data_IF_894203183582
#
_entry.id   IF_894203183582
#
_cell.length_a   1.000
_cell.length_b   1.000
_cell.length_c   1.000
_cell.angle_alpha   90.00
_cell.angle_beta   90.00
_cell.angle_gamma   90.00
#
_symmetry.space_group_name_H-M   'P 1'
#
loop_
_entity.id
_entity.type
_entity.pdbx_description
1 polymer ?
#
# COMPACT_ATOMS: atom_id res chain seq x y z
N UNK A 1 30.42 -40.09 -6.74
CA UNK A 1 29.28 -39.01 -7.31
C UNK A 1 28.82 -38.93 -5.37
N UNK A 2 28.92 -37.49 -5.15
CA UNK A 2 28.52 -36.78 -4.26
C UNK A 2 26.39 -36.81 -4.78
N UNK A 3 25.59 -37.19 -3.89
CA UNK A 3 24.28 -36.67 -4.44
C UNK A 3 24.12 -35.59 -4.18
N UNK A 4 23.41 -34.48 -4.95
CA UNK A 4 23.08 -33.51 -5.11
C UNK A 4 22.00 -33.39 -3.30
N UNK A 5 23.04 -32.73 -2.37
CA UNK A 5 22.31 -32.21 -1.44
C UNK A 5 21.39 -31.66 -1.59
N UNK A 6 19.96 -32.39 -1.07
CA UNK A 6 18.64 -31.26 -1.77
C UNK A 6 19.17 -30.11 -0.29
N UNK A 7 19.52 -29.69 0.41
CA UNK A 7 19.56 -28.96 1.56
C UNK A 7 20.22 -27.43 0.83
N UNK A 8 21.39 -28.48 -0.14
CA UNK A 8 22.34 -26.74 -0.39
C UNK A 8 21.75 -25.93 -1.79
N UNK A 9 20.87 -27.14 -2.74
CA UNK A 9 20.28 -26.59 -3.68
C UNK A 9 18.97 -26.14 -3.77
N UNK A 10 18.24 -26.28 -2.78
CA UNK A 10 17.07 -25.42 -2.34
C UNK A 10 17.73 -23.75 -1.70
N UNK A 11 18.49 -24.40 -0.76
CA UNK A 11 19.02 -22.87 -0.38
C UNK A 11 19.76 -21.83 -1.55
N UNK A 12 19.91 -22.55 -2.67
CA UNK A 12 20.17 -21.82 -3.93
C UNK A 12 19.47 -21.29 -4.43
N UNK A 13 18.55 -21.75 -4.60
CA UNK A 13 17.16 -21.50 -5.27
C UNK A 13 16.24 -20.29 -4.61
N UNK A 14 16.50 -20.17 -3.18
CA UNK A 14 16.12 -19.39 -2.40
C UNK A 14 16.53 -18.58 -2.23
N UNK A 15 18.27 -18.62 -2.77
CA UNK A 15 18.95 -17.34 -3.02
C UNK A 15 19.18 -16.42 -3.91
N UNK A 16 18.70 -17.22 -5.27
CA UNK A 16 18.21 -16.66 -6.63
C UNK A 16 16.81 -15.98 -6.86
N UNK A 17 15.68 -16.50 -6.07
CA UNK A 17 14.43 -15.90 -5.49
C UNK A 17 14.51 -14.75 -5.04
N UNK A 18 15.23 -14.70 -4.07
CA UNK A 18 15.42 -13.62 -2.75
C UNK A 18 15.86 -12.34 -3.03
N UNK A 19 16.83 -12.31 -3.93
CA UNK A 19 17.29 -11.30 -4.88
C UNK A 19 15.93 -10.27 -5.16
N UNK A 20 15.32 -11.38 -6.29
CA UNK A 20 14.41 -10.41 -6.60
C UNK A 20 13.12 -10.64 -5.58
N UNK A 21 13.15 -11.42 -4.74
CA UNK A 21 11.96 -10.57 -3.66
C UNK A 21 12.37 -8.88 -2.59
N UNK A 22 13.54 -9.24 -2.64
CA UNK A 22 14.15 -7.72 -2.19
C UNK A 22 13.96 -6.71 -2.75
N UNK A 23 14.42 -6.77 -4.28
CA UNK A 23 14.62 -5.83 -5.08
C UNK A 23 12.74 -5.02 -4.85
N UNK A 24 11.76 -6.08 -5.45
CA UNK A 24 10.17 -5.59 -5.39
C UNK A 24 10.23 -4.89 -4.44
N UNK A 25 10.68 -5.70 -2.71
CA UNK A 25 10.18 -4.68 -1.47
C UNK A 25 10.95 -3.56 -1.59
N UNK A 26 12.04 -3.22 -1.87
CA UNK A 26 12.96 -1.83 -1.93
C UNK A 26 11.34 -1.07 -2.11
N UNK A 27 11.51 -1.35 -3.63
CA UNK A 27 10.87 -0.60 -4.89
C UNK A 27 9.22 -0.30 -4.15
N UNK A 28 8.49 -1.47 -3.33
CA UNK A 28 7.33 -1.09 -2.86
C UNK A 28 7.23 0.17 -1.76
N UNK A 29 8.62 0.10 -0.93
CA UNK A 29 8.93 0.66 0.47
C UNK A 29 9.20 2.27 -0.32
N UNK A 30 10.13 2.30 -1.54
CA UNK A 30 10.42 3.57 -2.29
C UNK A 30 9.05 4.23 -2.61
N UNK A 31 8.34 3.37 -3.53
CA UNK A 31 6.58 4.50 -3.68
C UNK A 31 6.00 4.65 -2.49
N UNK A 32 5.71 3.90 -1.74
CA UNK A 32 5.06 3.87 -0.44
C UNK A 32 5.64 5.73 -0.02
N UNK A 33 6.98 5.63 -0.13
CA UNK A 33 7.55 7.16 0.49
C UNK A 33 7.68 8.34 -0.47
N UNK A 34 7.27 7.86 -1.72
CA UNK A 34 6.87 8.96 -2.36
C UNK A 34 5.37 9.45 -2.56
N UNK A 35 4.45 8.11 -2.33
CA UNK A 35 3.05 8.62 -2.48
C UNK A 35 2.82 9.39 -0.92
N UNK A 36 3.47 8.91 0.06
CA UNK A 36 3.31 9.59 1.34
C UNK A 36 3.72 11.28 1.46
N UNK A 37 5.16 11.48 0.53
CA UNK A 37 5.30 12.90 0.05
C UNK A 37 3.81 13.49 -0.92
N UNK A 38 3.33 12.77 -1.88
CA UNK A 38 2.40 13.70 -2.59
C UNK A 38 1.14 13.91 -2.29
N UNK A 39 0.93 12.64 -0.57
CA UNK A 39 -0.50 12.75 -0.47
C UNK A 39 0.03 13.98 0.69
N UNK A 40 0.73 14.31 1.16
CA UNK A 40 0.96 15.95 1.83
C UNK A 40 1.04 17.17 1.51
N UNK A 41 1.57 17.28 0.21
CA UNK A 41 1.87 18.32 -0.87
C UNK A 41 0.88 18.62 -1.90
N UNK A 42 -0.48 17.60 -1.76
CA UNK A 42 -1.75 17.51 -2.14
C UNK A 42 -2.71 17.99 -0.99
N UNK A 43 -2.69 17.95 0.02
CA UNK A 43 -3.36 18.36 1.12
C UNK A 43 -2.95 19.95 1.43
N UNK A 44 -1.56 20.69 1.57
CA UNK A 44 -0.74 21.02 1.99
C UNK A 44 -1.66 22.51 0.41
N UNK A 45 -1.59 21.59 -0.92
CA UNK A 45 -2.19 22.56 -1.41
C UNK A 45 -3.76 22.93 -1.75
N UNK A 46 -4.37 21.94 -1.30
CA UNK A 46 -5.65 21.95 -1.02
C UNK A 46 -6.14 23.07 0.55
N UNK A 47 -5.47 22.70 1.24
CA UNK A 47 -5.72 24.09 2.69
C UNK A 47 -5.13 25.63 1.87
N UNK A 48 -4.30 25.47 1.01
CA UNK A 48 -3.44 26.82 0.83
C UNK A 48 -5.00 27.41 -0.23
N UNK A 49 -5.13 26.64 -1.28
CA UNK A 49 -6.39 27.23 -1.69
C UNK A 49 -7.49 27.67 -1.34
N UNK A 50 -7.84 26.84 0.14
CA UNK A 50 -9.25 26.75 0.69
C UNK A 50 -8.51 27.69 1.96
N UNK A 51 -7.60 28.67 1.96
CA UNK A 51 -7.77 29.56 2.98
C UNK A 51 -8.32 30.58 3.17
N UNK A 52 -9.00 31.35 2.30
CA UNK A 52 -9.91 32.20 2.12
C UNK A 52 -11.10 31.31 2.98
N UNK A 53 -11.30 30.51 2.69
CA UNK A 53 -12.71 29.59 3.13
C UNK A 53 -12.47 29.45 5.27
N UNK A 54 -11.80 28.89 5.34
CA UNK A 54 -10.87 28.55 6.27
C UNK A 54 -10.78 29.83 7.90
N UNK A 55 -10.68 31.03 6.64
CA UNK A 55 -10.47 32.34 7.56
C UNK A 55 -11.72 33.28 7.45
N UNK A 56 -12.58 32.20 6.48
CA UNK A 56 -14.46 33.02 6.87
C UNK A 56 -14.71 32.01 8.28
N UNK A 57 -14.45 30.90 8.32
CA UNK A 57 -14.82 29.80 9.19
C UNK A 57 -14.61 30.53 10.50
N UNK A 58 -13.36 30.98 10.67
CA UNK A 58 -12.48 32.02 11.81
C UNK A 58 -13.43 32.87 12.05
N UNK A 59 -14.12 33.36 11.51
CA UNK A 59 -14.48 34.84 11.39
C UNK A 59 -15.72 34.75 12.15
N UNK A 60 -16.58 33.44 11.46
CA UNK A 60 -17.67 32.62 11.61
C UNK A 60 -17.99 31.70 13.41
N UNK A 61 -16.26 32.08 14.09
CA UNK A 61 -16.52 31.56 15.29
C UNK A 61 -15.95 30.28 15.31
N UNK A 62 -15.26 29.55 14.10
CA UNK A 62 -14.87 28.21 14.19
C UNK A 62 -13.06 27.88 15.24
N UNK A 63 -13.37 27.37 16.14
CA UNK A 63 -12.15 27.41 16.57
C UNK A 63 -11.29 26.01 16.07
N UNK A 64 -10.05 26.54 16.13
CA UNK A 64 -8.72 26.20 15.71
C UNK A 64 -8.68 24.40 15.67
N UNK A 65 -9.05 24.07 16.75
CA UNK A 65 -9.78 22.32 16.72
C UNK A 65 -10.37 21.92 15.38
N UNK A 66 -11.31 22.52 15.61
CA UNK A 66 -12.19 22.08 14.20
C UNK A 66 -12.02 22.22 13.09
N UNK A 67 -10.78 22.80 12.16
CA UNK A 67 -9.87 23.34 11.27
C UNK A 67 -9.04 22.24 11.11
N UNK A 68 -8.58 21.90 12.59
CA UNK A 68 -7.30 20.59 12.84
C UNK A 68 -8.27 19.34 12.12
N UNK A 69 -9.45 19.20 13.22
CA UNK A 69 -10.27 18.31 12.85
C UNK A 69 -10.44 17.84 11.13
N UNK A 70 -10.69 18.93 10.90
CA UNK A 70 -11.38 18.54 9.65
C UNK A 70 -10.58 18.11 8.49
N UNK A 71 -8.95 19.04 8.53
CA UNK A 71 -7.90 18.52 7.54
C UNK A 71 -7.71 16.82 7.76
N UNK A 72 -7.76 16.63 9.51
CA UNK A 72 -7.38 15.15 9.63
C UNK A 72 -8.32 14.01 8.84
N UNK A 73 -9.59 14.06 9.34
CA UNK A 73 -11.09 13.71 8.53
C UNK A 73 -10.44 13.63 7.20
N UNK A 74 -10.51 14.38 6.27
CA UNK A 74 -10.10 14.63 5.11
C UNK A 74 -8.73 13.50 4.46
N UNK A 75 -7.59 13.72 5.47
CA UNK A 75 -6.80 12.44 5.21
C UNK A 75 -6.67 11.10 5.81
N UNK A 76 -8.04 10.88 7.04
CA UNK A 76 -8.61 9.89 7.00
C UNK A 76 -9.34 9.20 5.54
N UNK A 77 -10.07 9.96 5.21
CA UNK A 77 -11.20 9.77 4.06
C UNK A 77 -10.29 9.07 2.84
N UNK A 78 -9.28 9.62 2.71
CA UNK A 78 -8.51 9.73 1.07
C UNK A 78 -7.54 8.38 1.43
N UNK A 79 -7.04 8.60 2.80
CA UNK A 79 -6.43 6.89 2.77
C UNK A 79 -6.95 5.65 3.24
N UNK A 80 -8.51 5.66 3.73
CA UNK A 80 -9.49 4.82 3.45
C UNK A 80 -9.67 4.09 2.08
N UNK A 81 -10.32 5.35 1.18
CA UNK A 81 -10.29 4.95 0.28
C UNK A 81 -9.65 4.41 -0.88
N UNK A 82 -7.73 5.01 -0.44
CA UNK A 82 -6.97 4.33 -1.26
C UNK A 82 -6.71 2.80 -0.68
N UNK A 83 -6.62 2.66 0.75
CA UNK A 83 -6.77 1.38 0.95
C UNK A 83 -7.88 0.52 0.37
N UNK A 84 -9.06 1.04 0.38
CA UNK A 84 -10.05 -0.33 0.12
C UNK A 84 -9.48 -0.10 -1.33
N UNK A 85 -9.42 0.52 -2.66
CA UNK A 85 -9.02 0.31 -3.58
C UNK A 85 -8.02 -0.55 -4.37
N UNK A 86 -6.65 0.31 -3.49
CA UNK A 86 -5.82 -0.83 -3.33
C UNK A 86 -5.27 -2.26 -3.00
N UNK A 87 -6.24 -2.27 -1.75
CA UNK A 87 -6.60 -4.11 -1.65
C UNK A 87 -7.16 -4.84 -2.73
N UNK A 88 -8.70 -4.33 -3.23
CA UNK A 88 -9.68 -4.78 -4.15
C UNK A 88 -8.61 -5.13 -5.79
N UNK A 89 -7.88 -4.13 -5.88
CA UNK A 89 -6.87 -3.89 -6.88
C UNK A 89 -5.46 -4.91 -6.84
N UNK A 90 -4.96 -5.20 -5.90
CA UNK A 90 -4.02 -6.24 -5.30
C UNK A 90 -4.21 -7.53 -5.74
N UNK A 91 -5.31 -8.26 -5.01
CA UNK A 91 -6.53 -9.29 -5.13
C UNK A 91 -7.08 -9.79 -6.18
N UNK A 92 -7.62 -8.55 -7.21
CA UNK A 92 -7.94 -8.55 -8.71
C UNK A 92 -6.41 -9.18 -9.25
N UNK A 93 -5.42 -8.22 -9.13
CA UNK A 93 -4.05 -8.49 -10.08
C UNK A 93 -3.55 -10.00 -10.10
N UNK A 94 -3.69 -9.96 -8.37
CA UNK A 94 -2.96 -11.37 -8.14
C UNK A 94 -3.79 -12.83 -8.36
N UNK A 95 -5.51 -12.79 -8.64
CA UNK A 95 -6.38 -13.52 -9.59
C UNK A 95 -5.71 -13.62 -10.92
N UNK A 96 -5.21 -13.00 -11.34
CA UNK A 96 -5.06 -12.58 -12.97
C UNK A 96 -3.54 -13.38 -12.98
N UNK A 97 -3.17 -13.19 -12.05
CA UNK A 97 -1.21 -13.72 -12.23
C UNK A 97 -1.76 -15.29 -11.98
N UNK A 98 -2.86 -15.44 -11.00
CA UNK A 98 -3.02 -16.77 -10.70
C UNK A 98 -3.04 -17.93 -12.16
N UNK A 99 -4.29 -17.55 -12.84
CA UNK A 99 -4.64 -17.67 -13.76
C UNK A 99 -3.43 -18.05 -14.76
N UNK A 100 -2.41 -16.98 -15.13
CA UNK A 100 -1.63 -17.07 -16.21
C UNK A 100 -0.82 -18.58 -15.34
N UNK A 101 -0.52 -18.52 -14.13
CA UNK A 101 0.44 -19.58 -13.78
C UNK A 101 -0.34 -20.84 -13.74
N UNK A 102 -1.45 -20.86 -13.49
CA UNK A 102 -1.92 -22.50 -13.81
C UNK A 102 -2.07 -22.87 -15.37
N UNK A 103 -1.99 -22.10 -16.09
CA UNK A 103 -1.67 -22.58 -17.62
C UNK A 103 -0.55 -22.98 -17.92
N UNK A 104 0.38 -21.99 -17.27
CA UNK A 104 1.94 -22.28 -17.50
C UNK A 104 3.05 -23.43 -16.87
N UNK A 105 2.36 -23.30 -15.92
CA UNK A 105 2.90 -24.11 -14.70
C UNK A 105 2.72 -25.25 -13.66
N UNK A 106 0.82 -25.12 -13.47
CA UNK A 106 -0.07 -26.01 -13.08
C UNK A 106 0.34 -25.43 -11.65
N UNK A 107 0.48 -24.29 -11.39
CA UNK A 107 0.49 -23.68 -9.66
C UNK A 107 -0.84 -23.51 -9.81
N UNK A 108 -1.22 -24.14 -8.40
CA UNK A 108 -3.09 -23.63 -7.87
C UNK A 108 -2.60 -23.12 -6.46
N UNK A 109 -3.06 -21.58 -6.97
CA UNK A 109 -3.39 -20.63 -6.11
C UNK A 109 -4.55 -19.68 -6.06
N UNK A 110 -4.84 -19.28 -5.25
CA UNK A 110 -6.71 -18.21 -5.42
C UNK A 110 -5.82 -16.89 -4.84
N UNK A 111 -6.07 -15.91 -5.35
CA UNK A 111 -5.78 -14.39 -5.05
C UNK A 111 -7.07 -14.05 -4.05
N UNK A 112 -8.02 -14.40 -3.63
CA UNK A 112 -9.11 -14.79 -2.34
C UNK A 112 -8.36 -14.80 -1.33
N UNK A 113 -7.41 -15.16 -0.85
CA UNK A 113 -6.76 -15.65 0.26
C UNK A 113 -6.28 -14.43 1.23
N UNK A 114 -7.20 -13.96 1.88
CA UNK A 114 -6.65 -12.87 3.11
C UNK A 114 -5.42 -13.40 4.34
N UNK A 115 -4.26 -12.66 4.09
CA UNK A 115 -3.50 -13.01 5.49
C UNK A 115 -3.14 -12.47 6.50
N UNK A 116 -2.96 -12.59 7.47
CA UNK A 116 -3.30 -11.99 8.67
C UNK A 116 -2.44 -11.03 8.69
N UNK A 117 -1.26 -10.83 8.02
CA UNK A 117 -0.69 -9.49 7.86
C UNK A 117 -1.05 -8.40 6.99
N UNK A 118 -2.12 -8.89 6.53
CA UNK A 118 -3.14 -7.45 5.37
C UNK A 118 -3.58 -6.65 6.86
N UNK A 119 -4.09 -7.65 7.54
CA UNK A 119 -4.96 -6.42 8.85
C UNK A 119 -3.43 -5.79 9.12
N UNK A 120 -2.20 -5.82 9.45
CA UNK A 120 -0.77 -4.88 9.62
C UNK A 120 -1.44 -4.10 9.04
N UNK A 121 -1.16 -3.97 7.42
CA UNK A 121 -1.41 -3.12 6.24
C UNK A 121 -2.08 -1.59 6.69
N UNK A 122 -3.33 -2.58 7.06
CA UNK A 122 -4.63 -1.49 7.70
C UNK A 122 -4.67 -0.67 8.61
N UNK A 123 -3.69 -1.13 9.88
CA UNK A 123 -3.28 -0.51 11.05
C UNK A 123 -2.55 0.70 10.51
N UNK A 124 -1.40 0.17 9.43
CA UNK A 124 -0.25 1.48 8.99
C UNK A 124 -0.56 2.45 8.01
N UNK A 125 -2.13 2.39 7.36
CA UNK A 125 -2.20 2.75 6.63
C UNK A 125 -3.15 4.56 7.06
N UNK A 126 -3.83 4.41 8.45
CA UNK A 126 -4.54 5.40 9.07
C UNK A 126 -3.49 5.90 10.22
#
# INVERSE_FOLDING_TARGET
MQAASPAIEINRLYSMVGVGTDALRALAILIAFVSAISIFISLYKNMKERKYELALMRVMGADRWKIFNLVILEGLFLSGIGFFVGTVLSHVSMEILSEYLKKGYKYTFTGWTFLQYEWLLLLVSF
#
